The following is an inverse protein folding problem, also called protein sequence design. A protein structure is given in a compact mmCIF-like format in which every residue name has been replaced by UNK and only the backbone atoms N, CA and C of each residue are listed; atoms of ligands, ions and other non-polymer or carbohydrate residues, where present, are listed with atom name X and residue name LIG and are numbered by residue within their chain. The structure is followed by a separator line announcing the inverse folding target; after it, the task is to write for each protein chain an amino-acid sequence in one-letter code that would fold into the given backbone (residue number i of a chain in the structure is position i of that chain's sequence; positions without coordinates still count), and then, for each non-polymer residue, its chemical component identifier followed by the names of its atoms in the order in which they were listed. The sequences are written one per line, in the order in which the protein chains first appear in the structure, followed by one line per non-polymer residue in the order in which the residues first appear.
data_IF_358817703206
#
_entry.id   IF_358817703206
#
_cell.length_a   1.000
_cell.length_b   1.000
_cell.length_c   1.000
_cell.angle_alpha   90.00
_cell.angle_beta   90.00
_cell.angle_gamma   90.00
#
_symmetry.space_group_name_H-M   'P 1'
#
loop_
_entity.id
_entity.type
_entity.pdbx_description
1 polymer ?
#
# COMPACT_ATOMS: atom_id res chain seq x y z
N UNK A 1 -36.42 -24.30 -12.96
CA UNK A 1 -34.78 -24.04 -13.59
C UNK A 1 -34.38 -23.92 -12.12
N UNK A 2 -33.47 -24.90 -11.11
CA UNK A 2 -32.80 -24.65 -10.41
C UNK A 2 -31.75 -23.93 -10.55
N UNK A 3 -31.24 -22.54 -9.70
CA UNK A 3 -30.05 -21.75 -10.22
C UNK A 3 -29.38 -22.40 -8.57
N UNK A 4 -28.59 -23.08 -8.51
CA UNK A 4 -28.04 -23.02 -7.50
C UNK A 4 -26.72 -21.94 -7.30
N UNK A 5 -26.92 -21.01 -5.75
CA UNK A 5 -26.64 -20.86 -5.60
C UNK A 5 -24.72 -21.50 -5.04
N UNK A 6 -23.88 -21.12 -5.73
CA UNK A 6 -22.92 -21.89 -5.06
C UNK A 6 -22.73 -20.99 -3.78
N UNK A 7 -22.23 -20.85 -2.31
CA UNK A 7 -21.82 -20.32 -1.74
C UNK A 7 -20.42 -19.69 -2.31
N UNK A 8 -20.33 -18.53 -2.66
CA UNK A 8 -19.28 -17.84 -3.00
C UNK A 8 -19.14 -17.37 -1.38
N UNK A 9 -18.28 -18.45 -0.91
CA UNK A 9 -16.80 -18.05 -0.23
C UNK A 9 -16.56 -17.08 -0.77
N UNK A 10 -16.75 -16.04 -0.38
CA UNK A 10 -16.05 -14.69 -0.21
C UNK A 10 -14.34 -14.69 0.18
N UNK A 11 -13.89 -15.59 -0.27
CA UNK A 11 -12.48 -15.36 -0.10
C UNK A 11 -12.36 -14.23 0.35
N UNK A 12 -11.99 -13.41 1.12
CA UNK A 12 -11.25 -12.29 1.23
C UNK A 12 -10.23 -12.72 0.49
N UNK A 13 -10.10 -12.34 -0.46
CA UNK A 13 -8.64 -12.33 -1.14
C UNK A 13 -7.92 -11.72 -0.58
N UNK A 14 -7.23 -12.44 0.73
CA UNK A 14 -5.84 -11.83 1.22
C UNK A 14 -4.81 -12.30 0.28
N UNK A 15 -4.60 -11.66 -0.82
CA UNK A 15 -3.53 -11.17 -1.17
C UNK A 15 -3.29 -10.05 -0.89
N UNK A 16 -2.18 -10.06 0.22
CA UNK A 16 -1.37 -9.46 0.62
C UNK A 16 -0.35 -8.95 -0.37
N UNK A 17 -0.56 -7.97 -0.50
CA UNK A 17 0.83 -7.50 -1.51
C UNK A 17 1.36 -7.73 -2.79
N UNK A 18 1.28 -9.04 -3.14
CA UNK A 18 1.72 -9.10 -4.47
C UNK A 18 0.73 -8.49 -5.60
N UNK A 19 -0.06 -7.29 -5.01
CA UNK A 19 -0.20 -6.58 -5.73
C UNK A 19 0.72 -4.74 -6.11
N UNK A 20 1.63 -5.07 -5.04
CA UNK A 20 2.17 -3.97 -5.66
C UNK A 20 3.64 -3.73 -6.09
N UNK A 21 4.07 -4.99 -5.91
CA UNK A 21 5.21 -5.39 -6.73
C UNK A 21 5.09 -6.01 -7.83
N UNK A 22 5.85 -5.78 -9.52
CA UNK A 22 6.04 -6.36 -10.82
C UNK A 22 6.40 -7.99 -10.25
N UNK A 23 5.62 -8.52 -10.58
CA UNK A 23 6.25 -9.91 -11.16
C UNK A 23 7.42 -9.87 -11.84
N UNK A 24 8.84 -10.39 -11.04
CA UNK A 24 9.85 -9.87 -11.30
C UNK A 24 10.49 -10.67 -13.07
N UNK A 25 10.55 -9.56 -13.87
CA UNK A 25 11.42 -9.80 -14.89
C UNK A 25 12.20 -8.54 -14.77
N UNK A 26 13.41 -9.09 -14.53
CA UNK A 26 14.98 -8.75 -14.54
C UNK A 26 14.70 -7.63 -15.88
N UNK A 27 14.57 -6.12 -15.42
CA UNK A 27 14.60 -4.96 -16.21
C UNK A 27 15.61 -5.36 -17.47
N UNK A 28 15.60 -5.91 -18.60
CA UNK A 28 16.42 -5.90 -19.45
C UNK A 28 16.45 -5.16 -20.10
N UNK A 29 17.24 -3.43 -20.03
CA UNK A 29 17.59 -2.67 -20.24
C UNK A 29 18.19 -2.83 -21.89
N UNK A 30 17.91 -3.17 -22.80
CA UNK A 30 17.53 -3.32 -24.03
C UNK A 30 15.60 -3.76 -24.28
N UNK A 31 15.20 -2.68 -24.10
CA UNK A 31 13.79 -1.80 -24.17
C UNK A 31 14.14 -0.79 -25.35
N UNK A 32 13.47 -1.35 -26.26
CA UNK A 32 13.46 -1.03 -27.90
C UNK A 32 12.49 0.59 -27.58
N UNK A 33 13.26 1.53 -28.41
CA UNK A 33 13.25 3.19 -28.56
C UNK A 33 11.74 3.47 -29.09
N UNK A 34 10.80 2.50 -28.97
CA UNK A 34 9.31 2.64 -29.73
C UNK A 34 8.44 2.51 -28.20
N UNK A 35 8.65 3.04 -27.28
CA UNK A 35 7.52 2.92 -25.93
C UNK A 35 7.18 4.14 -25.87
N UNK A 36 5.78 4.00 -26.12
CA UNK A 36 4.93 5.40 -25.91
C UNK A 36 4.38 5.59 -24.95
N UNK A 37 5.09 5.98 -24.42
CA UNK A 37 4.66 6.75 -22.68
C UNK A 37 4.12 8.01 -22.72
N UNK A 38 3.52 8.32 -21.88
CA UNK A 38 2.93 9.69 -21.80
C UNK A 38 3.73 9.88 -20.46
N UNK A 39 3.81 9.63 -19.42
CA UNK A 39 4.86 9.89 -18.46
C UNK A 39 5.80 8.46 -18.09
N UNK A 40 6.82 8.39 -18.07
CA UNK A 40 7.72 7.30 -17.60
C UNK A 40 7.72 6.70 -16.20
N UNK A 41 7.49 6.15 -15.67
CA UNK A 41 7.99 5.42 -14.07
C UNK A 41 8.60 5.83 -13.41
N UNK A 42 9.78 6.65 -13.78
CA UNK A 42 10.80 7.63 -12.82
C UNK A 42 10.63 9.02 -13.15
N UNK A 43 9.72 9.11 -13.88
CA UNK A 43 8.81 11.13 -14.12
C UNK A 43 8.77 11.40 -12.46
N UNK A 44 8.82 12.81 -11.93
CA UNK A 44 8.77 13.18 -11.09
C UNK A 44 7.09 13.71 -10.74
N UNK A 45 6.59 14.13 -11.97
CA UNK A 45 4.77 14.17 -12.13
C UNK A 45 4.07 12.73 -12.05
N UNK A 46 4.67 11.38 -12.29
CA UNK A 46 4.15 10.65 -12.46
C UNK A 46 3.40 10.37 -10.97
N UNK A 47 1.85 9.83 -10.88
CA UNK A 47 2.19 9.38 -9.54
C UNK A 47 1.90 8.21 -9.12
N UNK A 48 2.20 7.21 -9.95
CA UNK A 48 2.31 6.20 -9.79
C UNK A 48 4.05 5.45 -9.59
N UNK A 49 5.00 6.53 -9.63
CA UNK A 49 6.36 6.75 -9.41
C UNK A 49 7.10 5.64 -8.12
N UNK A 50 6.44 5.66 -7.21
CA UNK A 50 6.64 4.54 -6.15
C UNK A 50 6.69 3.36 -5.86
N UNK A 51 5.73 2.77 -7.72
CA UNK A 51 5.83 1.38 -7.86
C UNK A 51 6.91 1.44 -9.27
N UNK A 52 7.24 2.15 -9.66
CA UNK A 52 8.21 2.95 -10.89
C UNK A 52 7.13 2.42 -12.35
N UNK A 53 5.70 2.31 -12.35
CA UNK A 53 4.56 2.37 -13.13
C UNK A 53 4.61 3.05 -14.20
N UNK A 54 5.07 3.38 -15.21
CA UNK A 54 4.60 4.09 -16.39
C UNK A 54 3.02 4.56 -16.45
N UNK A 55 2.88 5.79 -17.11
CA UNK A 55 1.47 5.84 -17.87
C UNK A 55 1.97 5.76 -18.90
N UNK A 56 0.69 5.07 -20.23
CA UNK A 56 1.35 5.02 -21.14
C UNK A 56 0.14 5.86 -21.97
N UNK A 57 0.12 5.51 -23.56
CA UNK A 57 -0.54 6.43 -24.36
C UNK A 57 -2.20 5.97 -24.42
N UNK A 58 -1.99 4.73 -24.05
CA UNK A 58 -3.42 3.39 -24.17
C UNK A 58 -4.14 4.64 -22.89
N UNK A 59 -3.85 4.45 -21.57
CA UNK A 59 -4.28 5.49 -20.77
C UNK A 59 -4.81 6.49 -21.45
N UNK A 60 -3.96 7.64 -21.85
CA UNK A 60 -4.28 8.82 -22.17
C UNK A 60 -5.78 8.39 -23.66
N UNK A 61 -5.63 7.44 -24.03
CA UNK A 61 -6.71 6.93 -25.25
C UNK A 61 -8.15 6.91 -24.13
N UNK A 62 -7.96 5.60 -23.21
CA UNK A 62 -9.24 5.32 -22.40
C UNK A 62 -9.95 6.44 -21.58
N UNK A 63 -8.74 7.69 -21.21
CA UNK A 63 -9.36 8.80 -20.26
C UNK A 63 -9.97 9.55 -21.41
N UNK A 64 -9.73 9.53 -22.87
CA UNK A 64 -10.15 10.44 -23.86
C UNK A 64 -11.75 9.72 -24.56
N UNK A 65 -11.63 8.46 -24.25
CA UNK A 65 -12.70 7.75 -24.53
C UNK A 65 -13.68 7.74 -23.70
N UNK A 66 -13.24 8.16 -22.55
CA UNK A 66 -14.35 8.04 -21.09
C UNK A 66 -14.95 9.78 -21.20
N UNK A 67 -14.34 10.32 -21.24
CA UNK A 67 -14.53 12.03 -21.53
C UNK A 67 -15.36 12.38 -22.84
N UNK A 68 -15.35 11.58 -23.65
CA UNK A 68 -15.56 11.90 -25.07
C UNK A 68 -17.23 11.85 -24.88
N UNK A 69 -17.61 13.16 -25.59
CA UNK A 69 -19.32 13.51 -25.91
C UNK A 69 -19.38 14.73 -24.56
N UNK A 70 -18.68 14.71 -23.40
CA UNK A 70 -19.27 14.96 -22.21
C UNK A 70 -18.87 16.39 -21.86
N UNK A 71 -18.68 17.37 -23.14
CA UNK A 71 -18.58 18.34 -22.94
C UNK A 71 -17.11 19.37 -21.80
N UNK A 72 -17.53 20.75 -21.59
CA UNK A 72 -16.17 20.83 -20.81
C UNK A 72 -16.32 20.83 -19.17
N UNK A 73 -15.82 19.37 -18.56
CA UNK A 73 -16.03 18.94 -17.23
C UNK A 73 -15.06 19.94 -16.67
N UNK A 74 -15.40 19.55 -14.98
CA UNK A 74 -14.63 20.42 -14.03
C UNK A 74 -13.84 19.47 -13.52
N UNK A 75 -12.35 19.59 -13.01
CA UNK A 75 -11.33 18.43 -12.76
C UNK A 75 -11.93 17.31 -11.82
N UNK A 76 -13.26 17.58 -10.46
CA UNK A 76 -14.16 17.02 -10.37
C UNK A 76 -14.89 16.00 -10.47
N UNK A 77 -15.68 16.53 -11.78
CA UNK A 77 -16.37 15.73 -13.19
C UNK A 77 -15.33 14.39 -13.52
N UNK A 78 -14.57 15.16 -14.08
CA UNK A 78 -13.72 14.32 -14.96
C UNK A 78 -13.45 12.74 -14.30
N UNK A 79 -12.53 13.09 -12.63
CA UNK A 79 -12.57 12.01 -11.23
C UNK A 79 -13.83 11.52 -11.44
N UNK A 80 -14.89 11.40 -11.20
CA UNK A 80 -16.30 11.42 -11.10
C UNK A 80 -16.55 10.28 -12.08
N UNK A 81 -16.37 10.70 -13.51
CA UNK A 81 -16.76 9.74 -14.98
C UNK A 81 -15.47 8.78 -14.83
N UNK A 82 -14.33 9.01 -14.32
CA UNK A 82 -13.00 8.06 -14.23
C UNK A 82 -13.48 6.39 -13.33
N UNK A 83 -14.26 7.22 -12.08
CA UNK A 83 -14.68 6.64 -10.80
C UNK A 83 -15.80 5.36 -11.20
N UNK A 84 -16.72 5.78 -12.04
CA UNK A 84 -17.76 5.27 -12.40
C UNK A 84 -17.44 4.21 -13.54
N UNK A 85 -16.48 4.72 -14.66
CA UNK A 85 -16.42 3.71 -15.83
C UNK A 85 -15.33 2.38 -14.75
N UNK A 86 -14.50 2.95 -13.68
CA UNK A 86 -13.99 1.84 -13.03
C UNK A 86 -14.98 0.46 -11.87
N UNK A 87 -15.98 1.39 -11.34
CA UNK A 87 -17.13 0.53 -10.59
C UNK A 87 -17.43 -0.56 -11.39
N UNK A 88 -17.87 -0.64 -12.60
CA UNK A 88 -17.94 -2.12 -13.57
C UNK A 88 -17.26 -2.81 -13.55
N UNK A 89 -16.13 -2.73 -12.88
CA UNK A 89 -14.94 -3.83 -12.85
C UNK A 89 -15.55 -4.59 -11.95
N UNK A 90 -14.74 -6.02 -12.03
CA UNK A 90 -14.82 -7.04 -11.42
C UNK A 90 -13.39 -6.55 -9.85
N UNK A 91 -13.92 -7.34 -8.90
CA UNK A 91 -12.84 -7.06 -7.74
C UNK A 91 -12.27 -8.22 -7.23
N UNK A 92 -11.08 -8.26 -8.07
CA UNK A 92 -9.88 -9.72 -8.16
C UNK A 92 -8.52 -8.86 -8.39
N UNK A 93 -8.03 -10.15 -8.62
CA UNK A 93 -6.26 -10.00 -9.14
C UNK A 93 -6.27 -10.09 -10.52
N UNK A 94 -5.76 -8.65 -11.17
CA UNK A 94 -5.31 -8.96 -12.57
C UNK A 94 -3.99 -9.30 -12.57
N UNK A 95 -3.60 -10.07 -13.92
CA UNK A 95 -2.46 -10.30 -14.30
C UNK A 95 -0.93 -9.70 -14.07
N UNK A 96 -1.18 -8.38 -13.58
CA UNK A 96 -0.33 -7.61 -13.12
C UNK A 96 -1.31 -6.74 -12.28
N UNK A 97 -0.21 -5.46 -11.77
CA UNK A 97 -0.79 -4.30 -10.98
C UNK A 97 -0.74 -2.84 -12.36
N UNK A 98 -0.35 -3.29 -13.37
CA UNK A 98 -0.35 -2.28 -14.53
C UNK A 98 -1.84 -1.30 -15.10
N UNK A 99 -1.92 0.23 -14.96
CA UNK A 99 -3.46 0.54 -15.35
C UNK A 99 -3.81 -0.47 -16.35
N UNK A 100 -2.98 -0.82 -17.23
CA UNK A 100 -3.52 -1.35 -18.59
C UNK A 100 -3.81 -2.71 -18.43
N UNK A 101 -3.77 -3.54 -17.70
CA UNK A 101 -4.08 -4.74 -16.65
C UNK A 101 -5.13 -4.38 -16.46
N UNK A 102 -5.49 -3.85 -15.33
CA UNK A 102 -6.63 -3.23 -14.85
C UNK A 102 -7.92 -3.00 -15.91
N UNK A 103 -7.53 -2.01 -17.14
CA UNK A 103 -8.87 -2.13 -17.99
C UNK A 103 -9.01 -2.89 -18.78
N UNK A 104 -7.72 -3.72 -19.54
CA UNK A 104 -8.39 -4.89 -20.56
C UNK A 104 -9.05 -5.89 -19.90
N UNK A 105 -8.69 -6.68 -18.82
CA UNK A 105 -9.36 -7.31 -17.84
C UNK A 105 -10.27 -7.25 -17.23
N UNK A 106 -10.43 -5.81 -16.96
CA UNK A 106 -11.46 -5.67 -16.08
C UNK A 106 -11.89 -5.41 -14.69
N UNK A 107 -10.68 -6.32 -14.31
CA UNK A 107 -10.06 -6.89 -13.05
C UNK A 107 -9.70 -5.97 -11.87
N UNK A 108 -10.05 -5.46 -10.79
CA UNK A 108 -8.69 -5.02 -10.32
C UNK A 108 -8.83 -5.19 -8.45
N UNK A 109 -7.92 -4.65 -7.75
CA UNK A 109 -8.15 -4.53 -6.45
C UNK A 109 -8.45 -2.92 -5.79
N UNK A 110 -8.00 -3.15 -4.40
CA UNK A 110 -8.00 -1.05 -4.25
C UNK A 110 -6.59 -0.73 -4.39
N UNK A 111 -5.91 -1.10 -4.37
CA UNK A 111 -4.51 -0.71 -4.94
C UNK A 111 -4.65 -0.51 -6.73
N UNK A 112 -4.52 -1.18 -7.10
CA UNK A 112 -4.48 -1.26 -9.04
C UNK A 112 -6.24 -0.52 -9.38
N UNK A 113 -6.75 -0.39 -8.73
CA UNK A 113 -8.11 0.73 -9.31
C UNK A 113 -7.69 2.19 -8.80
N UNK A 114 -6.86 2.16 -7.41
CA UNK A 114 -6.28 3.70 -7.00
C UNK A 114 -5.12 4.03 -8.38
N UNK A 115 -4.34 3.29 -8.54
CA UNK A 115 -3.48 3.37 -9.49
C UNK A 115 -3.90 3.78 -11.01
N UNK A 116 -4.85 3.07 -11.67
CA UNK A 116 -5.63 3.02 -12.36
C UNK A 116 -6.72 5.01 -12.39
N UNK A 117 -7.02 4.67 -11.37
CA UNK A 117 -7.69 6.61 -11.10
C UNK A 117 -6.45 7.48 -11.88
N UNK A 118 -5.72 6.93 -10.68
CA UNK A 118 -4.33 7.83 -10.62
C UNK A 118 -3.85 8.45 -12.32
N UNK A 119 -3.59 7.59 -12.76
CA UNK A 119 -3.13 7.32 -14.22
C UNK A 119 -4.24 8.59 -15.29
N UNK A 120 -5.07 7.74 -14.81
CA UNK A 120 -6.25 8.57 -16.01
C UNK A 120 -6.72 10.00 -15.61
N UNK A 121 -6.35 10.61 -13.89
CA UNK A 121 -6.46 11.85 -13.66
C UNK A 121 -5.00 12.34 -14.33
N UNK A 122 -3.96 11.75 -14.49
CA UNK A 122 -2.72 12.47 -14.49
C UNK A 122 -2.64 12.68 -16.22
N UNK A 123 -3.21 11.99 -17.16
CA UNK A 123 -3.48 11.81 -18.51
C UNK A 123 -4.70 13.49 -18.71
N UNK A 124 -5.44 13.70 -17.66
CA UNK A 124 -5.93 15.24 -17.75
C UNK A 124 -5.33 16.18 -17.09
N UNK A 125 -4.04 16.32 -16.52
CA UNK A 125 -3.03 17.69 -15.98
C UNK A 125 -3.69 17.24 -14.20
N UNK A 126 -4.54 16.21 -13.79
CA UNK A 126 -5.06 16.54 -12.43
C UNK A 126 -3.53 15.79 -11.56
N UNK A 127 -3.25 16.79 -10.76
CA UNK A 127 -1.79 15.97 -9.79
C UNK A 127 -2.79 15.11 -8.60
N UNK A 128 -2.26 13.95 -8.46
CA UNK A 128 -2.52 12.73 -7.59
C UNK A 128 -1.06 12.36 -6.82
N UNK A 129 -1.73 11.20 -5.93
CA UNK A 129 -1.07 10.09 -4.84
C UNK A 129 -1.83 9.49 -4.39
N UNK A 130 -0.73 8.42 -4.14
CA UNK A 130 -1.81 7.10 -3.41
C UNK A 130 -1.71 7.36 -1.89
N UNK A 131 -2.74 7.17 -0.90
CA UNK A 131 -2.95 7.14 0.18
C UNK A 131 -2.81 5.80 0.53
N UNK A 132 -2.35 4.68 1.39
CA UNK A 132 -2.31 3.69 1.39
C UNK A 132 -2.93 4.12 3.21
N UNK A 133 -3.61 3.00 3.91
CA UNK A 133 -4.27 2.95 4.61
C UNK A 133 -4.01 1.60 5.44
N UNK A 134 -3.19 0.92 6.01
CA UNK A 134 -2.58 -0.42 6.28
C UNK A 134 -3.33 -0.70 8.21
N UNK A 135 -3.44 -1.62 8.18
CA UNK A 135 -3.52 -2.69 9.10
C UNK A 135 -4.94 -2.00 10.03
N UNK A 136 -5.93 -1.60 9.17
CA UNK A 136 -6.92 -0.92 9.83
C UNK A 136 -8.29 -2.82 9.71
N UNK A 137 -9.45 -2.50 10.82
CA UNK A 137 -8.95 -2.05 12.39
C UNK A 137 -7.73 -3.51 13.01
N UNK A 138 -7.50 -4.34 12.16
CA UNK A 138 -6.67 -5.00 12.58
C UNK A 138 -6.95 -6.46 11.68
N UNK A 139 -5.36 -5.93 10.88
CA UNK A 139 -5.32 -6.66 9.92
C UNK A 139 -5.45 -6.40 8.13
N UNK A 140 -6.63 -5.76 8.36
CA UNK A 140 -6.96 -5.18 6.77
C UNK A 140 -6.14 -3.97 6.19
N UNK A 141 -6.22 -4.20 5.16
CA UNK A 141 -5.41 -2.90 4.24
C UNK A 141 -6.48 -2.28 3.01
N UNK A 142 -6.27 -0.71 3.03
CA UNK A 142 -6.70 -0.04 1.84
C UNK A 142 -6.07 0.67 1.36
N UNK A 143 -6.75 1.33 -0.57
CA UNK A 143 -5.57 1.79 -0.85
C UNK A 143 -6.72 2.96 -1.51
N UNK A 144 -6.07 4.32 -1.55
CA UNK A 144 -7.40 5.32 -2.25
C UNK A 144 -6.09 6.33 -2.68
N UNK A 145 -7.28 7.17 -3.97
CA UNK A 145 -6.60 8.26 -4.36
C UNK A 145 -6.63 9.55 -3.69
N UNK A 146 -5.21 10.57 -3.82
CA UNK A 146 -5.88 11.91 -3.36
C UNK A 146 -5.37 13.03 -4.59
N UNK A 147 -6.31 13.40 -4.87
CA UNK A 147 -5.92 14.24 -6.15
C UNK A 147 -6.25 15.93 -5.82
N UNK A 148 -5.05 16.93 -6.44
CA UNK A 148 -4.86 17.95 -6.30
C UNK A 148 -5.96 18.75 -6.93
N UNK A 149 -7.46 19.13 -6.57
CA UNK A 149 -8.35 19.98 -7.15
C UNK A 149 -8.99 21.19 -6.78
N UNK A 150 -9.15 22.00 -7.30
CA UNK A 150 -9.26 23.29 -6.91
C UNK A 150 -8.68 24.14 -5.81
N UNK A 151 -7.35 23.65 -5.63
CA UNK A 151 -6.75 24.17 -4.84
C UNK A 151 -6.15 23.47 -3.11
N UNK A 152 -6.64 22.59 -3.59
CA UNK A 152 -6.82 21.66 -2.31
C UNK A 152 -6.87 19.85 -2.60
N UNK A 153 -6.17 19.23 -1.80
CA UNK A 153 -6.34 17.55 -1.61
C UNK A 153 -7.56 17.08 -1.45
N UNK A 154 -7.93 16.60 -2.18
CA UNK A 154 -9.70 15.34 -2.24
C UNK A 154 -8.90 13.92 -2.34
N UNK A 155 -9.66 13.51 -1.37
CA UNK A 155 -9.96 11.92 -1.43
C UNK A 155 -10.79 11.47 -2.10
N UNK A 156 -10.71 10.23 -3.42
CA UNK A 156 -11.22 9.56 -3.62
C UNK A 156 -11.41 8.23 -3.74
N UNK A 157 -12.18 7.24 -3.32
CA UNK A 157 -12.22 5.70 -3.29
C UNK A 157 -12.51 5.16 -4.92
N UNK A 158 -11.73 4.81 -5.72
CA UNK A 158 -12.16 3.80 -6.94
C UNK A 158 -12.97 2.86 -6.89
N UNK A 159 -12.29 2.53 -5.33
CA UNK A 159 -12.96 0.75 -5.24
C UNK A 159 -14.43 0.83 -4.61
N UNK A 160 -15.15 1.80 -4.46
CA UNK A 160 -16.68 1.94 -4.64
C UNK A 160 -17.25 3.05 -4.97
N UNK A 161 -16.63 3.83 -5.68
CA UNK A 161 -16.42 4.84 -6.53
C UNK A 161 -17.20 5.85 -5.29
N UNK A 162 -16.29 6.19 -4.25
CA UNK A 162 -17.34 7.29 -3.21
C UNK A 162 -15.82 8.20 -3.19
N UNK A 163 -16.80 9.20 -2.10
CA UNK A 163 -15.98 10.61 -1.72
C UNK A 163 -17.06 10.85 -0.62
N UNK A 164 -16.10 11.81 0.02
CA UNK A 164 -16.78 12.52 1.67
C UNK A 164 -17.30 14.12 0.85
N UNK A 165 -18.45 14.87 1.05
CA UNK A 165 -18.06 16.32 1.39
C UNK A 165 -19.39 16.97 2.08
N UNK A 166 -18.64 18.02 2.37
CA UNK A 166 -19.63 18.95 2.72
C UNK A 166 -20.92 19.82 2.29
N UNK A 167 -20.49 20.51 0.84
CA UNK A 167 -21.09 20.85 -0.70
C UNK A 167 -21.94 19.83 -1.09
N UNK A 168 -23.16 18.80 -0.72
CA UNK A 168 -23.84 18.11 -1.18
C UNK A 168 -24.69 18.75 -2.55
N UNK A 169 -24.94 19.30 -2.70
CA UNK A 169 -25.53 19.95 -3.81
C UNK A 169 -24.97 20.77 -4.94
N UNK A 170 -23.72 20.91 -4.72
CA UNK A 170 -22.68 20.90 -5.53
C UNK A 170 -21.93 19.96 -6.59
N UNK A 171 -22.52 19.01 -7.11
CA UNK A 171 -21.73 18.43 -8.34
C UNK A 171 -20.83 18.68 -9.37
N UNK A 172 -21.20 19.83 -9.37
CA UNK A 172 -19.81 20.60 -10.20
C UNK A 172 -18.53 20.27 -9.95
N UNK A 173 -18.45 21.40 -8.96
CA UNK A 173 -17.24 21.37 -7.75
C UNK A 173 -17.75 21.13 -6.39
N UNK A 174 -17.68 20.11 -5.80
CA UNK A 174 -18.11 19.74 -4.51
C UNK A 174 -16.55 20.48 -3.92
N UNK A 175 -17.02 20.60 -2.18
CA UNK A 175 -15.87 20.74 -1.33
C UNK A 175 -15.66 18.95 -0.86
N UNK A 176 -14.54 18.46 -1.22
CA UNK A 176 -14.68 16.65 -1.44
C UNK A 176 -13.57 16.72 -0.03
N UNK A 177 -13.45 16.21 1.13
CA UNK A 177 -12.52 16.26 2.14
C UNK A 177 -10.88 15.65 1.76
N UNK A 178 -9.83 16.09 2.32
CA UNK A 178 -8.58 15.22 2.33
C UNK A 178 -8.77 13.97 3.19
N UNK A 179 -7.36 13.25 3.30
CA UNK A 179 -7.22 12.49 4.12
C UNK A 179 -6.78 13.06 5.36
N UNK A 180 -6.36 14.19 5.29
CA UNK A 180 -6.30 15.16 6.59
C UNK A 180 -7.05 15.37 7.55
N UNK A 181 -8.55 15.63 6.50
CA UNK A 181 -9.99 15.72 7.14
C UNK A 181 -10.36 15.07 7.69
N UNK A 182 -10.37 13.70 6.81
CA UNK A 182 -10.53 12.21 7.29
C UNK A 182 -10.21 11.40 8.82
N UNK A 183 -9.01 12.03 8.47
CA UNK A 183 -8.28 11.36 9.24
C UNK A 183 -7.65 11.97 11.15
N UNK A 184 -9.09 13.38 10.88
CA UNK A 184 -9.02 14.07 12.27
C UNK A 184 -10.42 13.85 12.17
N UNK A 185 -11.57 13.33 11.97
CA UNK A 185 -12.96 12.73 12.03
C UNK A 185 -13.85 13.56 11.21
N UNK A 186 -13.23 14.57 10.54
CA UNK A 186 -14.57 15.68 9.82
C UNK A 186 -15.75 15.09 8.80
N UNK A 187 -15.43 13.76 8.63
CA UNK A 187 -15.96 12.81 7.95
C UNK A 187 -17.27 12.19 8.53
N UNK A 188 -17.88 12.43 10.40
CA UNK A 188 -18.42 12.28 10.87
C UNK A 188 -19.25 13.62 11.24
N UNK A 189 -18.71 14.92 10.94
CA UNK A 189 -19.71 16.01 11.00
C UNK A 189 -21.29 15.88 10.24
N UNK A 190 -21.96 16.98 11.09
CA UNK A 190 -23.24 16.07 10.61
C UNK A 190 -23.77 17.08 9.12
N UNK A 191 -23.24 18.07 8.57
CA UNK A 191 -22.66 18.82 7.17
C UNK A 191 -22.44 17.86 6.03
N UNK A 192 -21.58 16.76 6.63
CA UNK A 192 -20.53 15.84 5.99
C UNK A 192 -21.32 14.88 5.38
N UNK A 193 -21.08 14.14 4.38
CA UNK A 193 -21.81 12.73 4.04
C UNK A 193 -20.78 12.17 2.54
N UNK A 194 -20.90 10.94 2.90
CA UNK A 194 -20.55 10.00 1.66
C UNK A 194 -21.39 9.83 0.33
N UNK A 195 -21.04 10.02 -0.40
CA UNK A 195 -21.34 10.43 -1.83
C UNK A 195 -21.14 8.48 -2.12
N UNK A 196 -21.62 7.55 -2.40
CA UNK A 196 -21.38 6.26 -3.08
C UNK A 196 -22.03 5.91 -4.64
N UNK A 197 -21.41 5.74 -5.41
CA UNK A 197 -21.88 5.66 -6.97
C UNK A 197 -21.35 3.92 -7.25
N UNK A 198 -20.71 3.63 -6.89
CA UNK A 198 -20.47 1.75 -6.87
C UNK A 198 -21.72 1.23 -6.23
N UNK A 199 -22.77 1.25 -6.17
CA UNK A 199 -23.74 0.57 -5.26
C UNK A 199 -23.88 -0.60 -5.32
N UNK A 200 -23.58 -1.19 -6.86
CA UNK A 200 -23.67 -2.58 -7.13
C UNK A 200 -22.85 -3.71 -6.43
N UNK A 201 -21.45 -2.74 -6.29
CA UNK A 201 -20.11 -3.80 -5.85
C UNK A 201 -20.58 -3.43 -3.99
N UNK A 202 -21.05 -2.12 -3.42
CA UNK A 202 -21.50 -2.04 -1.87
C UNK A 202 -22.59 -3.06 -1.71
N UNK A 203 -23.09 -3.72 -2.51
CA UNK A 203 -25.11 -4.56 -1.53
C UNK A 203 -24.13 -6.03 -2.05
N UNK A 204 -23.51 -6.09 -2.81
CA UNK A 204 -23.12 -7.52 -2.74
C UNK A 204 -22.24 -7.98 -1.85
N UNK A 205 -21.95 -6.97 -0.87
CA UNK A 205 -21.50 -7.40 0.85
C UNK A 205 -20.90 -6.41 1.10
N UNK A 206 -22.40 -5.58 1.93
CA UNK A 206 -22.85 -4.67 2.37
C UNK A 206 -21.91 -4.12 4.08
N UNK A 207 -21.64 -5.45 4.68
CA UNK A 207 -20.73 -4.99 6.05
C UNK A 207 -19.61 -5.03 5.75
N UNK A 208 -18.43 -5.93 4.45
CA UNK A 208 -17.12 -5.36 4.25
C UNK A 208 -17.08 -4.38 3.13
N UNK A 209 -18.22 -3.84 2.76
CA UNK A 209 -18.22 -2.59 2.24
C UNK A 209 -18.06 -1.37 3.39
N UNK A 210 -18.86 -1.64 3.62
CA UNK A 210 -18.95 -0.61 5.60
C UNK A 210 -17.79 -0.48 6.03
N UNK A 211 -16.60 -1.45 6.18
CA UNK A 211 -15.53 -1.44 6.35
C UNK A 211 -14.35 -0.19 5.96
N UNK A 212 -14.43 -0.27 4.57
CA UNK A 212 -13.95 0.09 3.64
C UNK A 212 -14.65 1.46 3.02
N UNK A 213 -15.65 2.04 3.63
CA UNK A 213 -16.02 3.21 3.14
C UNK A 213 -16.22 4.05 4.18
N UNK A 214 -16.40 3.53 4.95
CA UNK A 214 -16.69 3.83 6.29
C UNK A 214 -15.62 5.07 7.17
N UNK A 215 -15.92 6.00 7.69
CA UNK A 215 -14.24 7.16 8.28
C UNK A 215 -13.89 6.61 9.07
N UNK A 216 -13.82 5.32 9.63
CA UNK A 216 -12.74 4.88 10.68
C UNK A 216 -11.79 4.54 9.90
N UNK A 217 -11.67 3.80 8.61
CA UNK A 217 -10.89 3.16 7.83
C UNK A 217 -9.24 4.42 7.67
N UNK A 218 -10.16 5.86 7.75
CA UNK A 218 -9.11 7.13 7.34
C UNK A 218 -8.47 7.40 8.81
N UNK A 219 -9.61 7.37 9.92
CA UNK A 219 -8.98 7.26 11.13
C UNK A 219 -8.10 6.86 12.12
N UNK A 220 -8.33 4.93 12.47
CA UNK A 220 -7.46 4.41 12.58
C UNK A 220 -6.64 3.29 11.85
N UNK A 221 -6.68 3.49 10.77
CA UNK A 221 -5.28 2.78 9.76
C UNK A 221 -4.09 3.09 10.33
N UNK A 222 -3.31 2.33 10.68
CA UNK A 222 -1.99 2.35 10.79
C UNK A 222 -0.67 1.69 9.97
N UNK A 223 0.12 2.00 9.65
CA UNK A 223 0.52 3.32 9.21
C UNK A 223 -0.64 3.68 7.86
N UNK A 224 -0.94 5.22 7.94
CA UNK A 224 -1.66 5.52 7.20
C UNK A 224 -1.09 6.81 6.20
N UNK A 225 -1.83 7.38 5.08
CA UNK A 225 -0.71 8.08 4.47
C UNK A 225 -0.66 8.32 3.13
N UNK A 226 -0.22 9.81 2.69
CA UNK A 226 0.33 9.55 1.01
C UNK A 226 1.89 8.54 1.16
N UNK A 227 1.58 7.22 -0.32
CA UNK A 227 2.72 6.74 -0.33
C UNK A 227 4.15 7.69 -0.67
N UNK A 228 5.08 7.07 -0.44
CA UNK A 228 6.62 8.11 -1.00
C UNK A 228 7.82 7.90 -0.31
N UNK A 229 9.20 8.35 -1.03
CA UNK A 229 10.32 8.80 -0.38
C UNK A 229 10.03 9.56 0.83
N UNK A 230 9.21 10.65 0.97
CA UNK A 230 9.48 11.92 2.00
C UNK A 230 8.56 11.10 3.28
N UNK A 231 7.67 10.13 2.91
CA UNK A 231 6.87 9.38 3.84
C UNK A 231 6.77 8.77 4.06
N UNK A 232 7.98 8.07 4.74
CA UNK A 232 8.47 6.45 5.06
C UNK A 232 7.58 5.91 6.01
N UNK A 233 6.74 4.79 5.36
CA UNK A 233 5.41 4.43 6.49
C UNK A 233 6.91 3.26 8.15
N UNK A 234 6.35 3.57 9.25
CA UNK A 234 6.70 2.31 9.82
C UNK A 234 5.41 1.39 10.51
N UNK A 235 5.77 -0.06 10.18
CA UNK A 235 4.41 -0.77 10.33
C UNK A 235 5.04 -1.31 11.50
N UNK A 236 3.92 -1.26 12.37
CA UNK A 236 3.94 -1.75 13.66
C UNK A 236 3.55 -3.43 13.73
N UNK A 237 4.23 -4.24 14.35
CA UNK A 237 4.87 -5.72 14.66
C UNK A 237 4.86 -6.12 15.88
N UNK A 238 4.45 -7.53 15.62
CA UNK A 238 4.28 -8.27 16.94
C UNK A 238 4.80 -9.86 16.98
N UNK A 239 5.38 -10.04 17.84
CA UNK A 239 5.78 -11.50 18.04
C UNK A 239 5.54 -11.87 19.88
N UNK A 240 5.66 -12.89 20.28
CA UNK A 240 5.08 -13.60 21.66
C UNK A 240 5.97 -14.22 21.80
N UNK A 241 7.18 -14.33 22.75
CA UNK A 241 7.78 -15.53 23.09
C UNK A 241 7.09 -16.97 23.10
N UNK A 242 5.88 -16.94 24.02
CA UNK A 242 4.58 -17.83 24.46
C UNK A 242 4.13 -18.43 23.72
N UNK A 243 3.46 -17.47 22.71
CA UNK A 243 2.33 -17.65 21.51
C UNK A 243 2.77 -17.72 20.26
N UNK A 244 3.35 -16.69 19.78
CA UNK A 244 3.86 -16.53 18.77
C UNK A 244 5.36 -16.12 18.33
N UNK A 245 6.17 -17.37 18.32
CA UNK A 245 7.17 -17.14 18.15
C UNK A 245 7.92 -17.12 17.06
N UNK A 246 7.56 -16.84 15.69
CA UNK A 246 7.91 -16.66 14.18
C UNK A 246 6.78 -16.21 13.23
N UNK A 247 6.80 -15.49 12.66
CA UNK A 247 6.03 -15.46 11.15
C UNK A 247 6.88 -15.82 10.15
N UNK A 248 6.33 -16.56 9.24
CA UNK A 248 6.96 -17.59 8.36
C UNK A 248 6.45 -17.01 6.63
N UNK A 249 6.07 -17.81 5.59
CA UNK A 249 5.74 -17.78 4.43
C UNK A 249 4.38 -17.40 4.32
N UNK A 250 3.71 -18.60 4.65
CA UNK A 250 2.12 -18.66 5.25
C UNK A 250 1.97 -17.89 6.02
N UNK A 251 2.55 -17.07 6.55
CA UNK A 251 1.68 -15.88 7.76
C UNK A 251 1.59 -14.60 7.09
N UNK A 252 2.54 -14.22 6.07
CA UNK A 252 2.54 -13.23 5.53
C UNK A 252 1.12 -12.61 5.06
N UNK A 253 0.38 -11.98 5.93
CA UNK A 253 -1.10 -11.75 5.38
C UNK A 253 -1.40 -10.36 6.12
N UNK A 254 -2.59 -10.20 5.84
CA UNK A 254 -3.18 -8.98 7.01
C UNK A 254 -3.32 -8.93 8.31
N UNK A 255 -2.87 -10.45 8.73
CA UNK A 255 -2.03 -10.20 10.05
C UNK A 255 -0.80 -10.19 10.32
N UNK A 256 -0.34 -9.77 9.49
CA UNK A 256 1.48 -9.61 10.05
C UNK A 256 1.55 -8.60 8.42
N UNK A 257 0.42 -7.63 8.11
CA UNK A 257 0.72 -6.74 7.07
C UNK A 257 2.29 -6.18 7.22
N UNK A 258 3.00 -6.06 6.00
CA UNK A 258 4.52 -5.44 6.40
C UNK A 258 5.48 -6.31 6.72
N UNK A 259 5.01 -7.30 7.49
CA UNK A 259 6.01 -8.03 7.28
C UNK A 259 6.70 -8.73 6.76
N UNK A 260 6.53 -9.00 5.66
CA UNK A 260 7.39 -10.27 4.74
C UNK A 260 8.23 -8.92 3.68
N UNK A 261 7.85 -7.38 3.64
CA UNK A 261 9.47 -6.63 3.35
C UNK A 261 9.56 -5.81 4.03
N UNK A 262 11.34 -5.48 3.64
CA UNK A 262 12.11 -4.27 4.42
C UNK A 262 12.41 -3.07 3.38
N UNK A 263 12.12 -2.07 3.24
CA UNK A 263 12.73 -1.09 2.22
C UNK A 263 12.44 -0.28 1.19
N UNK A 264 11.25 -0.68 1.08
CA UNK A 264 10.67 -0.70 0.13
C UNK A 264 9.98 0.59 0.03
N UNK A 265 10.84 1.91 -1.08
CA UNK A 265 11.10 3.23 -0.50
C UNK A 265 9.77 3.54 -0.57
N UNK A 266 8.82 4.09 0.65
CA UNK A 266 7.96 5.15 0.97
C UNK A 266 6.60 4.37 1.25
N UNK A 267 6.51 2.68 0.96
CA UNK A 267 5.77 1.81 0.91
C UNK A 267 6.00 1.18 2.81
N UNK A 268 7.33 0.69 2.81
CA UNK A 268 7.55 -0.01 4.31
C UNK A 268 8.99 0.05 4.42
N UNK A 269 9.75 1.22 4.84
CA UNK A 269 10.70 1.31 5.40
C UNK A 269 11.59 1.07 6.67
N UNK A 270 10.43 0.60 7.50
CA UNK A 270 10.60 0.68 8.48
C UNK A 270 9.37 -0.30 9.37
N UNK A 271 10.07 -1.14 10.17
CA UNK A 271 9.64 -2.68 11.02
C UNK A 271 9.53 -1.87 12.41
N UNK A 272 8.42 -1.75 13.65
CA UNK A 272 8.63 -1.37 14.92
C UNK A 272 8.44 -2.81 15.18
N UNK A 273 8.74 -3.50 15.61
CA UNK A 273 8.80 -5.12 16.63
C UNK A 273 8.32 -4.38 17.69
N UNK A 274 6.96 -5.14 18.27
CA UNK A 274 6.98 -5.45 19.76
C UNK A 274 6.99 -6.95 20.12
N UNK A 275 7.69 -7.11 20.96
CA UNK A 275 7.75 -8.25 21.24
C UNK A 275 7.82 -8.38 22.97
N UNK A 276 6.88 -9.54 23.09
CA UNK A 276 5.76 -9.67 24.28
C UNK A 276 6.17 -10.98 25.12
N UNK A 277 5.56 -11.12 26.23
CA UNK A 277 6.09 -12.26 27.30
C UNK A 277 7.45 -12.63 27.64
N UNK A 278 8.31 -11.42 27.57
CA UNK A 278 9.71 -11.30 27.62
C UNK A 278 10.20 -11.64 29.42
N UNK A 279 11.13 -12.29 29.90
CA UNK A 279 11.75 -12.36 30.98
C UNK A 279 12.30 -11.01 31.57
N UNK A 280 12.25 -10.00 32.64
CA UNK A 280 13.54 -9.20 32.49
C UNK A 280 14.94 -10.13 32.72
N UNK A 281 15.99 -9.65 32.66
CA UNK A 281 16.96 -10.08 32.97
C UNK A 281 17.47 -10.90 31.77
N UNK A 282 16.63 -11.91 30.93
CA UNK A 282 16.69 -12.70 30.07
C UNK A 282 17.70 -12.09 28.57
N UNK A 283 18.58 -13.15 28.25
CA UNK A 283 18.98 -12.57 26.69
C UNK A 283 17.97 -13.51 25.45
N UNK A 284 18.08 -12.63 24.47
CA UNK A 284 17.08 -13.15 23.58
C UNK A 284 17.91 -13.12 21.66
N UNK A 285 17.19 -13.52 21.39
CA UNK A 285 17.43 -13.07 20.17
C UNK A 285 16.54 -13.33 18.85
N UNK A 286 16.17 -11.90 18.44
CA UNK A 286 15.36 -11.82 17.15
C UNK A 286 15.96 -11.82 15.82
N UNK A 287 16.01 -13.01 14.97
CA UNK A 287 16.20 -13.23 14.03
C UNK A 287 15.74 -12.92 12.59
N UNK A 288 16.28 -11.99 11.66
CA UNK A 288 15.70 -11.90 10.25
C UNK A 288 16.28 -12.81 9.61
N UNK A 289 15.20 -13.86 8.76
CA UNK A 289 15.72 -14.64 7.58
C UNK A 289 15.18 -14.08 6.57
N UNK A 290 16.09 -13.83 5.31
CA UNK A 290 15.96 -12.88 4.23
C UNK A 290 15.68 -13.76 3.27
N UNK A 291 14.84 -13.69 2.38
CA UNK A 291 14.73 -14.78 0.66
C UNK A 291 15.18 -14.16 -0.38
N UNK A 292 15.06 -12.81 -0.57
CA UNK A 292 15.86 -12.24 -1.90
C UNK A 292 15.93 -10.54 -1.60
N UNK A 293 16.54 -10.13 -2.41
CA UNK A 293 16.67 -8.92 -2.80
C UNK A 293 16.36 -8.77 -3.78
N UNK A 294 15.52 -7.33 -4.09
CA UNK A 294 15.37 -6.83 -5.21
C UNK A 294 14.78 -5.20 -5.25
N UNK A 295 14.61 -4.81 -6.81
CA UNK A 295 14.36 -3.68 -6.69
C UNK A 295 15.59 -3.15 -7.52
N UNK A 296 16.06 -1.59 -7.57
CA UNK A 296 16.82 -1.18 -8.59
C UNK A 296 18.45 -0.94 -7.96
N UNK A 297 18.98 -2.34 -8.12
CA UNK A 297 20.12 -2.05 -8.46
C UNK A 297 20.93 -1.69 -9.07
N UNK A 298 22.05 -0.25 -8.90
CA UNK A 298 23.19 -0.18 -10.06
C UNK A 298 24.34 -1.07 -10.09
N UNK A 299 24.12 -1.30 -11.69
CA UNK A 299 25.68 -2.38 -11.70
C UNK A 299 26.68 -2.36 -10.64
N UNK A 300 26.91 -3.49 -10.54
CA UNK A 300 27.61 -4.09 -8.64
C UNK A 300 27.19 -3.29 -7.30
N UNK A 301 26.64 -2.52 -7.08
CA UNK A 301 25.73 -2.41 -5.90
C UNK A 301 24.57 -3.86 -5.65
N UNK A 302 25.57 -4.31 -4.66
CA UNK A 302 24.88 -6.21 -4.12
C UNK A 302 24.15 -5.88 -2.42
N UNK A 303 24.90 -4.79 -2.09
CA UNK A 303 24.63 -4.59 -0.88
C UNK A 303 22.94 -3.96 -0.40
N UNK A 304 22.29 -4.48 0.57
CA UNK A 304 21.21 -3.52 1.38
C UNK A 304 21.46 -3.85 2.83
N UNK A 305 21.51 -2.59 3.37
CA UNK A 305 21.80 -2.61 4.76
C UNK A 305 20.83 -2.05 5.88
N UNK A 306 20.37 -3.21 6.76
CA UNK A 306 19.20 -2.92 7.83
C UNK A 306 20.41 -2.50 8.86
N UNK A 307 19.16 -1.39 10.05
CA UNK A 307 20.08 -1.14 11.14
C UNK A 307 18.89 -1.38 12.47
N UNK A 308 19.01 -1.97 13.21
CA UNK A 308 18.23 -1.99 14.66
C UNK A 308 18.47 -1.38 15.57
N UNK A 309 17.64 -0.28 16.36
CA UNK A 309 17.30 0.29 17.32
C UNK A 309 16.34 -0.21 17.97
N UNK A 310 16.88 -0.30 19.99
CA UNK A 310 16.17 -0.22 20.78
C UNK A 310 15.61 0.72 21.21
N UNK A 311 14.13 0.79 21.11
CA UNK A 311 13.11 1.90 21.54
C UNK A 311 13.08 1.62 23.03
N UNK A 312 12.62 0.73 23.49
CA UNK A 312 12.27 0.73 24.67
C UNK A 312 12.36 -0.50 25.69
N UNK A 313 12.79 -1.06 26.87
CA UNK A 313 12.05 -1.83 27.43
C UNK A 313 13.45 -3.36 27.39
N UNK A 314 14.56 -2.85 26.91
CA UNK A 314 16.08 -3.80 26.80
C UNK A 314 17.05 -2.72 26.16
N UNK A 315 18.15 -3.76 26.12
CA UNK A 315 19.01 -3.10 25.52
C UNK A 315 19.49 -4.45 24.27
N UNK A 316 20.21 -3.58 23.61
CA UNK A 316 21.08 -4.22 22.12
C UNK A 316 22.55 -4.83 22.82
N UNK A 317 22.75 -5.94 22.67
CA UNK A 317 24.10 -6.68 22.52
C UNK A 317 24.52 -6.81 20.90
N UNK A 318 25.92 -6.42 21.18
CA UNK A 318 26.48 -6.39 19.96
C UNK A 318 26.45 -5.39 18.48
N UNK A 319 26.56 -6.06 17.65
CA UNK A 319 26.22 -5.14 16.38
C UNK A 319 24.60 -4.78 15.93
N UNK A 320 24.21 -3.84 15.38
CA UNK A 320 22.77 -3.07 15.50
C UNK A 320 22.57 -2.65 14.54
N UNK A 321 23.55 -3.20 13.04
CA UNK A 321 23.61 -3.29 11.72
C UNK A 321 24.09 -4.21 10.97
N UNK A 322 23.21 -4.94 9.82
CA UNK A 322 23.58 -5.52 9.07
C UNK A 322 23.95 -5.21 7.27
N UNK A 323 24.51 -5.58 6.55
CA UNK A 323 24.90 -5.70 5.43
C UNK A 323 24.95 -7.31 4.60
N UNK A 324 23.44 -7.08 3.29
CA UNK A 324 23.26 -8.82 3.13
C UNK A 324 23.56 -8.58 1.51
N UNK A 325 24.06 -9.44 0.93
CA UNK A 325 24.43 -9.04 -0.06
C UNK A 325 23.97 -10.38 -1.14
N UNK A 326 23.26 -9.95 -2.43
CA UNK A 326 22.41 -10.64 -3.26
C UNK A 326 23.03 -12.06 -3.80
N UNK A 327 24.36 -12.73 -3.30
CA UNK A 327 24.39 -13.70 -3.32
C UNK A 327 24.79 -14.57 -2.22
N UNK A 328 24.47 -14.03 -1.39
CA UNK A 328 24.65 -14.24 0.03
C UNK A 328 23.81 -13.65 0.99
N UNK A 329 22.90 -14.40 1.44
CA UNK A 329 21.75 -13.67 2.27
C UNK A 329 21.26 -14.78 3.73
N UNK A 330 22.65 -14.40 3.94
CA UNK A 330 22.77 -15.17 5.47
C UNK A 330 21.81 -14.60 6.37
N UNK A 331 21.18 -15.12 7.53
CA UNK A 331 20.25 -14.80 8.63
C UNK A 331 20.75 -13.55 9.19
N UNK A 332 20.00 -12.62 9.77
CA UNK A 332 20.75 -11.54 11.17
C UNK A 332 20.15 -12.21 12.04
N UNK A 333 20.75 -12.02 13.10
CA UNK A 333 20.70 -12.32 14.60
C UNK A 333 21.17 -11.02 15.49
N UNK A 334 19.48 -10.37 15.60
CA UNK A 334 19.59 -9.21 16.70
C UNK A 334 19.70 -9.80 18.20
N UNK A 335 20.52 -9.39 18.93
CA UNK A 335 20.65 -9.70 20.39
C UNK A 335 20.21 -8.69 21.10
N UNK A 336 19.73 -9.05 21.87
CA UNK A 336 19.42 -7.82 23.02
C UNK A 336 19.25 -8.74 24.65
N UNK A 337 19.08 -7.90 25.83
CA UNK A 337 18.77 -7.96 26.78
C UNK A 337 17.52 -7.78 27.35
N UNK A 338 16.34 -8.36 27.62
CA UNK A 338 15.24 -7.60 27.95
C UNK A 338 15.29 -7.13 29.64
N UNK A 339 14.84 -5.68 29.81
CA UNK A 339 14.73 -5.40 30.77
C UNK A 339 13.01 -5.03 31.50
N UNK A 340 12.03 -5.31 30.40
CA UNK A 340 10.91 -5.35 30.90
C UNK A 340 10.61 -6.99 29.75
N UNK A 341 8.61 -7.10 30.43
CA UNK A 341 8.19 -8.31 29.59
C UNK A 341 8.46 -7.71 28.59
N UNK A 342 8.10 -6.51 27.73
CA UNK A 342 7.42 -5.80 26.82
C UNK A 342 8.92 -5.23 26.48
N UNK A 343 9.50 -5.59 24.81
CA UNK A 343 10.34 -5.14 24.78
C UNK A 343 9.87 -4.09 22.90
N UNK A 344 10.77 -2.95 22.43
CA UNK A 344 10.28 -2.31 21.00
C UNK A 344 11.87 -2.05 20.51
N UNK A 345 11.47 -2.78 19.22
CA UNK A 345 12.68 -2.91 18.43
C UNK A 345 12.68 -2.85 16.96
N UNK A 346 13.10 -0.70 16.77
CA UNK A 346 13.17 -0.75 15.16
C UNK A 346 13.89 -1.14 14.44
N UNK A 347 13.37 -1.51 13.28
CA UNK A 347 14.56 -2.02 12.58
C UNK A 347 14.31 -1.30 10.99
N UNK A 348 15.40 -0.39 10.45
CA UNK A 348 15.16 0.18 9.50
C UNK A 348 16.23 0.22 8.09
N UNK A 349 15.23 0.70 7.14
CA UNK A 349 16.50 0.62 5.78
C UNK A 349 16.87 1.76 5.98
N UNK A 350 18.29 2.52 6.00
CA UNK A 350 18.36 3.67 6.06
C UNK A 350 18.18 4.82 4.50
N UNK A 351 17.63 4.01 3.55
CA UNK A 351 17.51 4.81 1.82
C UNK A 351 16.05 4.95 2.09
N UNK A 352 16.13 6.60 1.00
CA UNK A 352 14.39 6.57 1.34
C UNK A 352 14.72 7.77 -0.61
N UNK A 353 15.91 7.38 -1.25
CA UNK A 353 15.67 7.78 -2.70
C UNK A 353 14.62 7.42 -3.74
N UNK A 354 14.55 8.01 -5.02
CA UNK A 354 13.85 7.25 -5.60
C UNK A 354 14.01 5.31 -6.32
N UNK A 355 15.21 5.16 -6.60
CA UNK A 355 15.57 3.95 -6.12
C UNK A 355 14.57 3.11 -5.36
N UNK A 356 13.37 2.11 -5.83
CA UNK A 356 13.06 1.03 -4.93
C UNK A 356 14.20 0.09 -4.48
N UNK A 357 14.46 0.01 -3.17
CA UNK A 357 15.54 -1.23 -3.08
C UNK A 357 14.52 -1.53 -1.76
N UNK A 358 14.78 -2.93 -1.59
CA UNK A 358 13.66 -3.82 -0.59
C UNK A 358 14.58 -5.56 -0.17
N UNK A 359 14.44 -5.91 0.68
CA UNK A 359 14.53 -7.41 1.10
C UNK A 359 13.26 -8.07 0.93
N UNK A 360 13.14 -9.11 0.68
CA UNK A 360 11.94 -10.25 1.04
C UNK A 360 12.09 -10.90 1.83
N UNK A 361 11.49 -10.82 2.99
CA UNK A 361 11.65 -11.97 4.33
C UNK A 361 11.55 -13.43 3.66
N UNK A 362 11.97 -14.28 4.49
CA UNK A 362 11.09 -15.68 4.86
C UNK A 362 10.64 -15.82 5.60
N UNK A 363 11.51 -15.49 7.20
CA UNK A 363 10.98 -15.54 8.44
C UNK A 363 11.43 -14.76 8.91
N UNK A 364 10.45 -14.45 10.12
CA UNK A 364 11.33 -13.75 11.17
C UNK A 364 10.79 -14.65 12.67
N UNK A 365 12.12 -14.31 13.70
CA UNK A 365 11.29 -15.48 14.78
C UNK A 365 12.62 -15.04 16.21
N UNK A 366 11.83 -15.17 16.83
CA UNK A 366 12.65 -15.15 18.35
C UNK A 366 12.43 -16.32 19.06
N UNK A 367 13.41 -16.14 19.69
CA UNK A 367 13.94 -17.05 20.98
C UNK A 367 14.90 -16.72 22.13
N UNK A 368 14.78 -17.43 23.17
CA UNK A 368 15.06 -17.57 24.41
C UNK A 368 16.07 -18.17 24.01
N UNK A 369 17.55 -17.66 24.52
CA UNK A 369 19.25 -17.90 24.89
C UNK A 369 19.57 -18.49 25.87
N UNK A 370 19.29 -18.02 27.43
CA UNK A 370 19.23 -18.05 28.52
C UNK A 370 18.79 -19.49 29.35
#
# INVERSE_FOLDING_TARGET
MKYKFAKLTLAVIVSSYSLFFPSHSIANNNVNNNENFFLRGDDPNNPLRPFKQPVTNEIVNVANSILADKGKLSPHQKVVAFMDFIADFEVGIASNSSPEATVNERIGACGTFTNLLLALAATQGINGRIISLGNYPTDDGHAVAELWINGKWSVYDPTYASYYTDTLNNSTNPNVLSFEELRKGEGKRKDVALILNGKQRFNQSPLLAKDYVGTDIYEKANPAGPIGPENPFIYPLWLDVNQKVEIRNNDFGPKNQGAQYIGAAGINNYHNWKLTSLIPGKEYELEIVPDWIGGDFLNNETDFQLTAEMKAGGRLLGEANKTFFSKELNPWTIRFKADDSVVNILIKHPYFGPELKYIFLKEIRIKNIS
#
